data_IF_594454139845
#
_entry.id   IF_594454139845
#
_cell.length_a   1.000
_cell.length_b   1.000
_cell.length_c   1.000
_cell.angle_alpha   90.00
_cell.angle_beta   90.00
_cell.angle_gamma   90.00
#
_symmetry.space_group_name_H-M   'P 1'
#
loop_
_entity.id
_entity.type
_entity.pdbx_description
1 polymer ?
#
# COMPACT_ATOMS: atom_id res chain seq x y z
N UNK A 1 -2.30 21.84 5.02
CA UNK A 1 -3.20 20.68 5.07
C UNK A 1 -4.49 21.91 4.66
N UNK A 2 -5.58 21.29 4.18
CA UNK A 2 -7.12 21.65 4.36
C UNK A 2 -7.35 21.83 5.66
N UNK A 3 -7.76 22.71 6.37
CA UNK A 3 -8.28 22.01 7.76
C UNK A 3 -9.62 22.32 7.75
N UNK A 4 -10.49 22.10 8.69
CA UNK A 4 -11.87 22.36 9.22
C UNK A 4 -12.36 23.25 9.17
N UNK A 5 -11.47 24.22 9.60
CA UNK A 5 -12.25 25.54 9.26
C UNK A 5 -12.43 26.41 8.01
N UNK A 6 -11.47 25.53 7.26
CA UNK A 6 -11.29 26.30 5.79
C UNK A 6 -12.22 25.27 4.84
N UNK A 7 -12.65 23.95 4.93
CA UNK A 7 -14.05 23.57 4.77
C UNK A 7 -15.12 24.22 5.13
N UNK A 8 -15.67 24.25 6.40
CA UNK A 8 -16.77 25.28 6.97
C UNK A 8 -16.95 26.52 5.83
N UNK A 9 -15.97 27.71 6.48
CA UNK A 9 -16.06 28.72 5.13
C UNK A 9 -16.68 28.08 3.61
N UNK A 10 -15.62 27.60 2.89
CA UNK A 10 -16.17 27.29 1.53
C UNK A 10 -17.62 26.78 1.33
N UNK A 11 -18.13 26.19 2.28
CA UNK A 11 -19.18 25.42 2.39
C UNK A 11 -20.43 26.47 2.73
N UNK A 12 -19.55 27.43 3.65
CA UNK A 12 -20.84 29.00 3.90
C UNK A 12 -20.98 29.57 2.67
N UNK A 13 -19.97 29.65 2.20
CA UNK A 13 -19.97 30.37 0.88
C UNK A 13 -20.35 29.87 -0.45
N UNK A 14 -21.01 28.47 -0.43
CA UNK A 14 -21.44 27.94 -1.67
C UNK A 14 -20.70 27.43 -2.44
N UNK A 15 -18.99 27.52 -2.20
CA UNK A 15 -18.16 27.14 -3.17
C UNK A 15 -18.06 25.34 -3.35
N UNK A 16 -18.55 25.48 -4.61
CA UNK A 16 -18.59 23.84 -4.96
C UNK A 16 -17.19 23.66 -5.75
N UNK A 17 -16.71 24.49 -6.06
CA UNK A 17 -14.96 23.90 -6.67
C UNK A 17 -14.45 24.91 -6.51
N UNK A 18 -13.15 24.42 -5.81
CA UNK A 18 -12.15 25.22 -5.22
C UNK A 18 -10.80 25.30 -6.45
N UNK A 19 -10.55 26.65 -6.76
CA UNK A 19 -10.27 26.82 -8.27
C UNK A 19 -8.67 26.23 -8.16
N UNK A 20 -8.00 25.81 -9.15
CA UNK A 20 -6.62 25.24 -9.04
C UNK A 20 -5.75 25.65 -8.44
N UNK A 21 -5.93 27.08 -8.70
CA UNK A 21 -4.31 27.95 -8.12
C UNK A 21 -4.46 28.01 -6.68
N UNK A 22 -5.85 27.24 -5.57
CA UNK A 22 -6.25 27.83 -4.59
C UNK A 22 -5.34 26.42 -3.75
N UNK A 23 -5.30 25.29 -4.53
CA UNK A 23 -4.49 24.49 -4.53
C UNK A 23 -3.35 24.10 -4.09
N UNK A 24 -2.78 24.35 -2.65
CA UNK A 24 -1.22 24.46 -2.50
C UNK A 24 -1.14 23.11 -3.08
N UNK A 25 0.03 23.05 -3.74
CA UNK A 25 0.51 21.72 -4.12
C UNK A 25 1.25 20.84 -2.54
N UNK A 26 1.07 21.29 -1.65
CA UNK A 26 1.17 20.52 -0.27
C UNK A 26 0.19 19.90 -0.18
N UNK A 27 -1.05 19.87 -0.45
CA UNK A 27 -2.37 19.31 -0.18
C UNK A 27 -2.84 18.24 -1.06
N UNK A 28 -2.17 18.36 -2.46
CA UNK A 28 -2.23 17.29 -3.49
C UNK A 28 -1.99 16.47 -3.13
N UNK A 29 -2.66 15.24 -2.78
CA UNK A 29 -1.97 13.59 -2.59
C UNK A 29 -1.19 13.53 -4.35
N UNK A 30 -1.48 13.64 -5.20
CA UNK A 30 -0.78 13.50 -5.99
C UNK A 30 0.81 13.50 -6.60
N UNK A 31 1.38 14.27 -5.50
CA UNK A 31 2.86 15.00 -5.25
C UNK A 31 3.85 13.91 -4.72
N UNK A 32 4.44 13.23 -5.53
CA UNK A 32 5.51 12.65 -5.07
C UNK A 32 6.21 13.31 -3.70
N UNK A 33 5.70 12.96 -2.36
CA UNK A 33 6.62 13.23 -1.51
C UNK A 33 7.85 11.79 -1.17
N UNK A 34 8.50 12.17 -1.41
CA UNK A 34 10.06 12.07 -1.10
C UNK A 34 9.50 11.81 0.54
N UNK A 35 9.22 10.86 1.51
CA UNK A 35 9.37 10.72 2.53
C UNK A 35 10.22 11.02 3.22
N UNK A 36 10.72 11.97 3.88
CA UNK A 36 11.64 12.17 4.80
C UNK A 36 11.29 11.72 6.04
N UNK A 37 11.74 10.74 6.01
CA UNK A 37 11.10 9.94 7.52
C UNK A 37 11.74 11.25 8.70
N UNK A 38 11.28 12.35 8.71
CA UNK A 38 11.35 13.19 9.69
C UNK A 38 10.83 12.29 11.16
N UNK A 39 11.68 11.81 11.97
CA UNK A 39 11.37 10.98 12.80
C UNK A 39 10.49 12.24 13.89
N UNK A 40 9.11 12.49 13.90
CA UNK A 40 8.58 13.17 14.58
C UNK A 40 8.65 12.35 15.91
N UNK A 41 9.37 12.99 16.89
CA UNK A 41 9.20 12.73 18.36
C UNK A 41 8.43 13.30 18.62
N UNK A 42 6.85 12.86 18.93
CA UNK A 42 6.05 12.84 19.49
C UNK A 42 6.45 12.74 21.22
N UNK A 43 5.89 13.55 22.30
CA UNK A 43 6.50 13.22 23.56
C UNK A 43 5.57 12.11 24.14
N UNK A 44 6.47 11.19 24.07
CA UNK A 44 5.93 10.04 24.61
C UNK A 44 4.78 9.60 25.48
N UNK A 45 4.74 10.68 26.16
CA UNK A 45 3.75 10.99 27.20
C UNK A 45 2.36 10.96 26.85
N UNK A 46 2.33 11.39 25.32
CA UNK A 46 1.26 11.78 24.87
C UNK A 46 0.72 10.80 23.38
N UNK A 47 1.16 9.53 24.01
CA UNK A 47 0.60 8.22 23.04
C UNK A 47 -1.02 8.11 22.81
N UNK A 48 -2.02 8.68 22.37
CA UNK A 48 -3.34 9.19 22.30
C UNK A 48 -3.52 7.39 21.96
N UNK A 49 -4.61 7.19 22.24
CA UNK A 49 -5.67 5.64 22.18
C UNK A 49 -5.59 5.58 20.77
N UNK A 50 -5.53 6.71 19.74
CA UNK A 50 -5.58 6.69 18.26
C UNK A 50 -3.94 6.82 17.84
N UNK A 51 -3.04 6.54 18.42
CA UNK A 51 -1.33 6.46 17.79
C UNK A 51 -1.59 5.02 18.07
N UNK A 52 -2.25 4.48 19.46
CA UNK A 52 -1.87 3.00 19.33
C UNK A 52 -3.00 2.27 18.43
N UNK A 53 -4.06 2.69 18.03
CA UNK A 53 -5.04 2.06 17.26
C UNK A 53 -4.50 2.04 15.26
N UNK A 54 -3.69 3.01 15.32
CA UNK A 54 -2.80 3.42 13.89
C UNK A 54 -1.97 2.64 13.92
N UNK A 55 -0.86 2.20 14.57
CA UNK A 55 0.36 1.24 15.09
C UNK A 55 -0.27 -0.09 14.94
N UNK A 56 -1.57 -0.45 15.43
CA UNK A 56 -2.45 -1.84 15.25
C UNK A 56 -2.58 -2.28 13.86
N UNK A 57 -3.27 -1.32 13.41
CA UNK A 57 -4.21 -1.72 11.66
C UNK A 57 -2.94 -1.71 11.23
N UNK A 58 -2.02 -0.59 11.29
CA UNK A 58 -0.96 -1.11 10.06
C UNK A 58 0.04 -2.35 9.90
N UNK A 59 0.35 -2.52 11.79
CA UNK A 59 0.78 -3.54 11.85
C UNK A 59 0.30 -5.14 11.46
N UNK A 60 -1.04 -4.96 11.02
CA UNK A 60 -1.92 -6.47 10.94
C UNK A 60 -2.01 -5.74 9.34
N UNK A 61 -2.13 -4.95 8.43
CA UNK A 61 -1.84 -4.85 7.18
C UNK A 61 -0.46 -5.31 6.78
N UNK A 62 0.41 -5.31 7.04
CA UNK A 62 2.01 -5.66 7.40
C UNK A 62 2.11 -7.23 7.54
N UNK A 63 1.32 -7.76 8.20
CA UNK A 63 1.67 -9.09 8.08
C UNK A 63 0.00 -9.53 7.02
N UNK A 64 -0.83 -9.65 6.71
CA UNK A 64 -1.54 -9.69 5.22
C UNK A 64 -0.58 -9.44 4.41
N UNK A 65 0.40 -8.68 4.05
CA UNK A 65 0.60 -8.23 2.67
C UNK A 65 2.03 -9.47 2.86
N UNK A 66 3.05 -9.68 3.82
CA UNK A 66 3.83 -10.97 4.29
C UNK A 66 3.03 -12.02 3.88
N UNK A 67 2.22 -12.55 4.38
CA UNK A 67 1.44 -14.03 4.09
C UNK A 67 0.86 -13.70 2.30
N UNK A 68 0.58 -12.66 2.04
CA UNK A 68 0.29 -12.68 0.52
C UNK A 68 1.61 -13.01 -0.31
N UNK A 69 2.64 -12.25 0.29
CA UNK A 69 3.83 -12.79 -0.50
C UNK A 69 4.69 -13.92 -0.03
N UNK A 70 4.00 -14.47 0.17
CA UNK A 70 4.36 -15.96 0.52
C UNK A 70 3.93 -17.21 0.11
N UNK A 71 2.55 -16.71 -0.16
CA UNK A 71 1.66 -17.51 -1.15
C UNK A 71 1.81 -17.66 -2.42
N UNK A 72 2.43 -16.10 -2.87
CA UNK A 72 2.73 -16.07 -3.87
C UNK A 72 3.88 -15.97 -4.10
N UNK A 73 5.06 -16.95 -3.94
CA UNK A 73 6.25 -17.18 -3.95
C UNK A 73 6.07 -18.90 -4.05
N UNK A 74 5.07 -19.43 -3.08
CA UNK A 74 4.83 -21.35 -2.98
C UNK A 74 4.42 -21.35 -4.18
N UNK A 75 3.03 -20.29 -4.92
CA UNK A 75 2.75 -20.59 -6.04
C UNK A 75 3.25 -20.83 -6.85
N UNK A 76 4.57 -19.64 -7.07
CA UNK A 76 5.21 -19.29 -8.31
C UNK A 76 6.32 -20.59 -8.43
N UNK A 77 7.11 -21.62 -7.14
CA UNK A 77 7.87 -22.44 -7.17
C UNK A 77 7.27 -23.30 -7.50
N UNK A 78 5.67 -23.79 -7.34
CA UNK A 78 4.88 -25.00 -7.44
C UNK A 78 4.92 -24.61 -8.92
N UNK A 79 4.37 -23.72 -9.31
CA UNK A 79 4.19 -23.67 -11.38
C UNK A 79 5.56 -23.92 -11.67
N UNK A 80 6.54 -23.76 -11.59
CA UNK A 80 8.42 -24.02 -11.83
C UNK A 80 8.54 -25.81 -12.20
N UNK A 81 7.85 -26.13 -10.85
CA UNK A 81 7.76 -27.68 -10.55
C UNK A 81 7.10 -28.20 -11.77
N UNK A 82 5.74 -27.87 -11.75
CA UNK A 82 4.66 -28.14 -12.18
C UNK A 82 5.27 -28.36 -14.07
N UNK A 83 5.97 -27.16 -14.51
CA UNK A 83 6.34 -26.95 -16.12
C UNK A 83 7.75 -28.29 -15.71
N UNK A 84 8.45 -28.18 -14.88
CA UNK A 84 9.61 -28.87 -14.95
C UNK A 84 9.51 -30.32 -15.67
N UNK A 85 8.28 -31.17 -14.81
CA UNK A 85 8.20 -32.31 -14.19
C UNK A 85 7.05 -33.11 -15.54
N UNK A 86 6.20 -32.11 -16.47
CA UNK A 86 5.85 -32.17 -17.67
C UNK A 86 6.62 -32.37 -18.83
N UNK A 87 8.08 -31.75 -18.86
CA UNK A 87 9.14 -32.01 -19.09
C UNK A 87 9.70 -33.31 -19.39
N UNK A 88 9.55 -33.18 -18.68
CA UNK A 88 10.31 -35.22 -18.05
C UNK A 88 9.20 -36.36 -18.54
N UNK A 89 8.09 -35.58 -18.69
CA UNK A 89 7.22 -37.12 -18.89
C UNK A 89 6.77 -36.96 -20.97
N UNK A 90 7.67 -36.26 -21.24
CA UNK A 90 7.41 -35.90 -22.86
C UNK A 90 8.48 -36.60 -23.55
N UNK A 91 9.57 -37.50 -23.41
CA UNK A 91 10.38 -37.80 -24.19
C UNK A 91 10.40 -39.70 -23.93
N UNK A 92 9.12 -39.87 -23.96
CA UNK A 92 8.94 -41.68 -24.93
C UNK A 92 9.16 -42.17 -25.80
N UNK A 93 10.51 -42.48 -25.64
CA UNK A 93 10.85 -43.46 -26.95
C UNK A 93 9.80 -44.38 -27.76
N UNK A 94 10.57 -44.07 -29.10
CA UNK A 94 9.57 -44.68 -30.20
C UNK A 94 10.61 -45.90 -30.22
N UNK A 95 9.80 -47.41 -30.32
CA UNK A 95 10.63 -48.47 -30.61
C UNK A 95 10.93 -48.62 -32.23
N UNK A 96 11.94 -48.86 -32.53
CA UNK A 96 12.07 -49.21 -34.34
C UNK A 96 11.61 -50.50 -34.79
N UNK A 97 10.92 -50.28 -36.24
CA UNK A 97 10.56 -51.19 -36.46
C UNK A 97 11.14 -52.68 -37.01
#
# INVERSE_FOLDING_TARGET
MVCKHQLFVWHRKGIERVPDNYVLRRWCKNVKRVNTKVRICYDKSSTSIEARWHDNIISRDDMVMKWVHELKRELMEASVVCESNVVSLGDGVIPPK
#
